data_IF_178891790623
#
_entry.id   IF_178891790623
#
_cell.length_a   1.000
_cell.length_b   1.000
_cell.length_c   1.000
_cell.angle_alpha   90.00
_cell.angle_beta   90.00
_cell.angle_gamma   90.00
#
_symmetry.space_group_name_H-M   'P 1'
#
loop_
_entity.id
_entity.type
_entity.pdbx_description
1 polymer ?
#
# COMPACT_ATOMS: atom_id res chain seq x y z
N UNK A 1 -13.40 39.93 4.87
CA UNK A 1 -13.63 39.25 3.81
C UNK A 1 -13.03 37.75 3.09
N UNK A 2 -13.61 37.02 2.94
CA UNK A 2 -12.71 35.84 2.50
C UNK A 2 -11.91 36.35 1.38
N UNK A 3 -10.19 36.36 1.74
CA UNK A 3 -9.45 36.48 0.39
C UNK A 3 -9.05 34.96 0.13
N UNK A 4 -9.64 34.83 -1.31
CA UNK A 4 -8.81 34.09 -1.69
C UNK A 4 -7.55 33.42 -1.71
N UNK A 5 -6.59 33.15 -1.04
CA UNK A 5 -5.52 32.72 -0.73
C UNK A 5 -5.13 31.20 -1.31
N UNK A 6 -5.56 31.11 -2.91
CA UNK A 6 -5.15 29.80 -2.68
C UNK A 6 -3.80 29.78 -3.72
N UNK A 7 -2.74 29.57 -2.74
CA UNK A 7 -1.72 29.00 -3.63
C UNK A 7 -1.96 27.75 -3.81
N UNK A 8 -1.97 27.74 -5.26
CA UNK A 8 -1.59 25.75 -5.57
C UNK A 8 -0.38 25.67 -5.53
N UNK A 9 0.23 24.13 -4.70
CA UNK A 9 0.93 23.75 -4.86
C UNK A 9 1.00 22.24 -5.90
N UNK A 10 1.45 22.36 -6.81
CA UNK A 10 2.18 21.09 -7.47
C UNK A 10 2.89 20.09 -6.96
N UNK A 11 3.24 18.88 -6.62
CA UNK A 11 4.28 18.09 -5.79
C UNK A 11 4.79 16.88 -6.98
N UNK A 12 5.35 16.74 -7.08
CA UNK A 12 6.05 14.99 -7.51
C UNK A 12 6.23 14.21 -6.56
N UNK A 13 6.31 12.99 -6.38
CA UNK A 13 6.26 11.64 -5.42
C UNK A 13 7.75 11.78 -5.10
N UNK A 14 9.16 12.41 -5.60
CA UNK A 14 10.05 12.17 -4.72
C UNK A 14 10.80 13.56 -4.22
N UNK A 15 9.83 14.61 -4.72
CA UNK A 15 10.71 15.99 -4.32
C UNK A 15 9.74 16.40 -3.16
N UNK A 16 10.21 17.09 -1.83
CA UNK A 16 9.44 18.17 -1.42
C UNK A 16 9.66 19.29 -2.21
N UNK A 17 8.62 19.88 -2.08
CA UNK A 17 7.79 20.97 -3.20
C UNK A 17 7.39 22.33 -2.28
N UNK A 18 8.22 23.83 -2.12
CA UNK A 18 7.49 24.56 -1.23
C UNK A 18 6.67 25.34 -2.21
N UNK A 19 5.49 26.08 -1.97
CA UNK A 19 3.95 27.11 -2.93
C UNK A 19 4.84 28.15 -2.45
N UNK A 20 3.75 29.07 -3.39
CA UNK A 20 4.08 30.31 -3.16
C UNK A 20 3.32 30.64 -2.03
N UNK A 21 4.44 31.51 -1.37
CA UNK A 21 3.99 32.84 0.51
C UNK A 21 2.34 33.51 -0.15
N UNK A 22 1.58 33.53 0.23
CA UNK A 22 0.70 34.46 0.35
C UNK A 22 0.48 35.31 1.80
N UNK A 23 -0.18 36.25 1.59
CA UNK A 23 -0.35 37.36 2.61
C UNK A 23 -1.82 37.18 3.26
N UNK A 24 -1.75 37.11 4.66
CA UNK A 24 -2.92 36.55 5.48
C UNK A 24 -2.94 37.51 6.96
N UNK A 25 -3.72 37.82 7.40
CA UNK A 25 -3.91 38.87 8.13
C UNK A 25 -4.17 38.01 9.96
N UNK A 26 -3.36 38.37 11.52
CA UNK A 26 -3.96 37.75 12.18
C UNK A 26 -5.92 38.47 12.78
N UNK A 27 -5.90 36.89 13.00
CA UNK A 27 -7.57 36.95 12.99
C UNK A 27 -8.38 36.24 12.04
N UNK A 28 -7.64 36.28 10.94
CA UNK A 28 -8.52 35.42 9.82
C UNK A 28 -8.22 33.87 9.92
N UNK A 29 -9.09 33.33 9.40
CA UNK A 29 -9.23 31.92 9.17
C UNK A 29 -8.93 31.14 7.70
N UNK A 30 -7.63 30.50 7.15
CA UNK A 30 -7.74 30.44 6.26
C UNK A 30 -8.36 28.79 5.98
N UNK A 31 -8.78 28.44 4.74
CA UNK A 31 -9.15 27.02 4.81
C UNK A 31 -8.31 26.48 3.76
N UNK A 32 -7.84 25.32 4.60
CA UNK A 32 -6.63 24.31 4.13
C UNK A 32 -7.44 23.54 2.88
N UNK A 33 -7.25 22.87 1.40
CA UNK A 33 -8.28 22.45 0.53
C UNK A 33 -7.78 20.64 1.03
N UNK A 34 -8.58 19.61 0.47
CA UNK A 34 -8.15 18.52 0.39
C UNK A 34 -7.42 18.19 -0.52
N UNK A 35 -6.28 17.53 -0.70
CA UNK A 35 -5.21 17.12 -1.59
C UNK A 35 -5.58 16.59 -2.62
N UNK A 36 -5.04 16.77 -4.20
CA UNK A 36 -5.72 15.77 -4.89
C UNK A 36 -4.25 14.86 -5.37
N UNK A 37 -4.70 13.90 -5.78
CA UNK A 37 -3.18 13.14 -6.50
C UNK A 37 -3.38 12.16 -8.33
N UNK A 38 -2.42 13.20 -8.48
CA UNK A 38 -3.07 12.60 -10.35
C UNK A 38 -1.35 12.09 -11.26
N UNK A 39 -0.97 11.30 -11.46
CA UNK A 39 -1.62 9.76 -11.96
C UNK A 39 -1.72 9.20 -10.02
N UNK A 40 -2.51 8.33 -9.63
CA UNK A 40 -3.03 7.66 -8.25
C UNK A 40 -3.86 7.62 -7.74
N UNK A 41 -4.19 7.26 -6.94
CA UNK A 41 -5.16 7.00 -5.99
C UNK A 41 -4.92 7.49 -4.37
N UNK A 42 -5.13 8.50 -3.99
CA UNK A 42 -5.00 9.22 -2.86
C UNK A 42 -5.22 8.26 -0.98
N UNK A 43 -6.44 7.05 -1.96
CA UNK A 43 -6.80 6.13 -0.96
C UNK A 43 -5.42 5.34 -0.65
N UNK A 44 -4.68 4.78 -1.43
CA UNK A 44 -3.79 4.30 -0.97
C UNK A 44 -2.77 4.86 -0.21
N UNK A 45 -2.49 5.84 0.49
CA UNK A 45 -2.02 6.66 1.21
C UNK A 45 -2.74 7.22 2.46
N UNK A 46 -1.90 7.25 3.77
CA UNK A 46 -2.67 8.42 5.01
C UNK A 46 -1.97 9.46 4.60
N UNK A 47 -3.09 10.24 4.70
CA UNK A 47 -2.41 12.06 4.19
C UNK A 47 -2.78 13.22 5.84
N UNK A 48 -1.66 13.49 5.88
CA UNK A 48 -1.68 14.20 7.32
C UNK A 48 -1.29 15.57 6.96
N UNK A 49 -2.02 16.63 7.46
CA UNK A 49 -1.76 18.02 7.30
C UNK A 49 -1.37 18.56 8.51
N UNK A 50 -0.37 19.54 8.79
CA UNK A 50 0.52 19.94 9.81
C UNK A 50 1.05 21.61 9.35
N UNK A 51 0.60 22.39 10.95
CA UNK A 51 1.09 23.84 10.11
C UNK A 51 2.13 24.39 11.60
N UNK A 52 3.22 24.80 11.36
CA UNK A 52 4.29 25.04 11.95
C UNK A 52 3.58 26.42 13.38
N UNK A 53 2.95 27.29 12.66
CA UNK A 53 2.46 28.32 13.82
C UNK A 53 0.76 28.42 13.42
N UNK A 54 0.03 28.81 14.08
CA UNK A 54 -1.68 29.02 14.01
C UNK A 54 -2.17 27.94 14.76
N UNK A 55 -3.89 28.05 14.47
CA UNK A 55 -4.39 27.02 15.53
C UNK A 55 -4.91 26.16 14.22
N UNK A 56 -4.45 25.03 14.00
CA UNK A 56 -5.23 24.29 12.88
C UNK A 56 -6.17 23.58 13.69
N UNK A 57 -7.48 23.25 12.99
CA UNK A 57 -8.34 22.56 13.62
C UNK A 57 -9.03 21.47 12.05
N UNK A 58 -8.48 20.05 12.43
CA UNK A 58 -8.24 19.23 11.23
C UNK A 58 -7.00 18.61 10.95
N UNK A 59 -6.75 17.21 10.50
CA UNK A 59 -5.43 16.79 10.47
C UNK A 59 -4.91 16.32 9.40
N UNK A 60 -6.43 15.77 8.79
CA UNK A 60 -6.49 14.74 7.96
C UNK A 60 -6.42 15.67 5.92
N UNK A 61 -5.34 15.58 5.55
CA UNK A 61 -4.93 16.23 4.33
C UNK A 61 -5.99 15.65 3.01
N UNK A 62 -6.87 14.72 3.26
CA UNK A 62 -7.88 14.37 2.55
C UNK A 62 -9.10 15.25 2.91
N UNK A 63 -9.25 15.77 4.25
CA UNK A 63 -10.15 16.37 4.26
C UNK A 63 -10.53 17.75 3.96
N UNK A 64 -11.54 18.47 2.92
CA UNK A 64 -11.85 19.82 2.52
C UNK A 64 -12.35 20.46 3.64
N UNK A 65 -12.38 19.87 5.29
CA UNK A 65 -12.58 20.88 5.81
C UNK A 65 -11.29 21.17 7.03
N UNK A 66 -10.19 21.30 6.39
CA UNK A 66 -9.28 21.67 7.97
C UNK A 66 -8.97 22.91 6.99
N UNK A 67 -9.13 23.68 8.60
CA UNK A 67 -9.25 25.12 8.44
C UNK A 67 -7.90 25.65 9.39
N UNK A 68 -7.07 26.74 9.50
CA UNK A 68 -6.39 27.61 10.31
C UNK A 68 -6.48 28.58 10.58
N UNK A 69 -6.59 28.96 11.91
CA UNK A 69 -7.13 30.60 12.47
C UNK A 69 -5.70 31.11 12.30
N UNK A 70 -5.49 32.23 11.90
CA UNK A 70 -4.00 32.98 12.01
C UNK A 70 -3.94 33.75 13.62
N UNK A 71 -3.11 33.48 14.06
CA UNK A 71 -2.56 34.15 15.17
C UNK A 71 -1.46 35.60 15.02
N UNK A 72 -1.43 36.17 16.00
CA UNK A 72 -0.79 37.46 15.68
C UNK A 72 0.81 36.90 15.88
N UNK A 73 1.32 35.94 15.80
CA UNK A 73 2.46 35.69 15.54
C UNK A 73 3.92 35.56 14.38
N UNK A 74 2.38 35.63 13.42
CA UNK A 74 2.74 35.57 12.03
C UNK A 74 3.35 36.78 11.34
N UNK A 75 4.55 36.61 10.89
CA UNK A 75 5.36 37.73 10.05
C UNK A 75 5.67 37.44 9.22
N UNK A 76 5.91 38.73 8.21
CA UNK A 76 6.52 38.33 7.25
C UNK A 76 7.88 37.84 6.51
N UNK A 77 8.23 37.85 7.26
CA UNK A 77 9.76 37.37 7.79
C UNK A 77 9.57 35.97 8.23
N UNK A 78 8.57 35.40 8.88
CA UNK A 78 8.46 34.05 9.56
C UNK A 78 6.86 33.70 8.95
N UNK A 79 7.16 33.16 7.72
CA UNK A 79 5.68 32.14 7.04
C UNK A 79 5.22 31.35 8.07
N UNK A 80 3.92 30.94 7.75
CA UNK A 80 3.66 29.88 8.67
C UNK A 80 3.53 29.04 7.29
N UNK A 81 3.68 27.78 7.64
CA UNK A 81 4.24 26.65 6.26
C UNK A 81 3.38 25.19 6.66
N UNK A 82 2.27 25.22 6.33
CA UNK A 82 1.06 23.91 6.53
C UNK A 82 1.80 23.23 5.57
N UNK A 83 2.37 21.64 5.62
CA UNK A 83 2.76 20.29 5.37
C UNK A 83 1.83 19.36 5.43
N UNK A 84 1.56 18.96 3.86
CA UNK A 84 0.66 17.63 3.39
C UNK A 84 1.73 16.48 3.44
N UNK A 85 1.49 15.80 4.33
CA UNK A 85 2.51 14.28 4.32
C UNK A 85 1.88 13.37 3.77
N UNK A 86 2.15 12.21 2.42
CA UNK A 86 1.30 11.40 2.47
C UNK A 86 2.51 10.15 2.64
N UNK A 87 1.59 8.94 3.77
CA UNK A 87 2.52 8.03 3.61
C UNK A 87 1.57 6.61 3.33
N UNK A 88 2.28 6.29 2.49
CA UNK A 88 1.82 4.75 1.71
C UNK A 88 1.45 4.07 2.84
N UNK A 89 0.03 3.63 2.10
CA UNK A 89 -0.56 2.31 3.17
C UNK A 89 0.14 1.00 2.84
N UNK A 90 0.09 0.04 3.77
CA UNK A 90 1.06 -1.24 3.39
C UNK A 90 -0.33 -2.47 3.92
N UNK A 91 0.35 -3.47 3.23
CA UNK A 91 -0.57 -5.13 3.69
C UNK A 91 1.09 -5.90 4.22
N UNK A 92 0.85 -6.98 4.72
CA UNK A 92 1.76 -7.99 4.69
C UNK A 92 1.12 -8.98 3.64
N UNK A 93 1.88 -9.80 2.85
CA UNK A 93 2.22 -10.77 1.94
C UNK A 93 3.15 -12.08 2.49
N UNK A 94 2.39 -12.84 3.17
CA UNK A 94 3.21 -14.51 3.15
C UNK A 94 2.53 -15.14 2.24
N UNK A 95 3.82 -15.91 1.54
CA UNK A 95 3.85 -17.46 0.72
C UNK A 95 3.51 -18.32 1.93
N UNK A 96 2.65 -19.64 1.17
CA UNK A 96 2.76 -20.92 2.30
C UNK A 96 2.18 -22.02 0.77
N UNK A 97 3.05 -23.16 1.23
CA UNK A 97 2.56 -24.21 0.39
C UNK A 97 1.72 -25.71 1.42
N UNK A 98 1.20 -25.97 0.35
CA UNK A 98 -0.06 -27.42 1.04
C UNK A 98 0.07 -28.39 0.22
N UNK A 99 0.56 -29.33 0.97
CA UNK A 99 0.88 -30.35 0.09
C UNK A 99 -0.44 -31.41 0.37
N UNK A 100 -0.83 -32.29 -1.06
CA UNK A 100 -2.12 -33.32 -0.76
C UNK A 100 -1.79 -34.61 -0.43
N UNK A 101 -2.68 -35.11 0.10
CA UNK A 101 -2.29 -36.66 1.06
C UNK A 101 -1.51 -37.64 -0.16
N UNK A 102 -1.04 -37.45 -1.27
CA UNK A 102 -0.50 -38.70 -1.84
C UNK A 102 0.79 -37.79 -2.74
N UNK A 103 1.26 -36.85 -2.10
CA UNK A 103 2.45 -36.32 -2.46
C UNK A 103 3.49 -37.26 -2.07
N UNK A 104 4.84 -37.83 -3.14
CA UNK A 104 6.00 -38.44 -3.22
C UNK A 104 6.55 -37.45 -2.26
N UNK A 105 7.17 -37.87 -0.46
CA UNK A 105 8.29 -36.96 0.15
C UNK A 105 9.70 -36.86 -0.57
N UNK A 106 9.96 -37.29 -1.92
CA UNK A 106 10.94 -36.51 -2.66
C UNK A 106 10.62 -35.27 -3.96
N UNK A 107 8.88 -35.03 -3.76
CA UNK A 107 8.75 -33.72 -4.26
C UNK A 107 9.11 -32.57 -3.50
N UNK A 108 9.46 -31.44 -4.50
CA UNK A 108 9.76 -30.31 -3.88
C UNK A 108 8.85 -29.10 -4.95
N UNK A 109 8.70 -28.23 -4.24
CA UNK A 109 7.95 -26.93 -4.87
C UNK A 109 8.71 -25.71 -4.16
N UNK A 110 9.56 -24.68 -5.48
CA UNK A 110 9.93 -23.41 -5.25
C UNK A 110 8.88 -22.43 -5.76
N UNK A 111 8.08 -21.31 -4.78
CA UNK A 111 6.78 -20.59 -4.86
C UNK A 111 7.33 -18.96 -5.28
N UNK A 112 6.99 -18.12 -5.35
CA UNK A 112 7.71 -16.47 -5.48
C UNK A 112 6.71 -15.60 -5.48
N UNK A 113 7.03 -14.60 -4.81
CA UNK A 113 5.88 -13.47 -5.16
C UNK A 113 6.78 -12.00 -5.73
N UNK A 114 6.80 -11.55 -6.92
CA UNK A 114 7.32 -10.36 -7.03
C UNK A 114 7.01 -8.95 -7.46
N UNK A 115 7.23 -7.87 -7.60
CA UNK A 115 6.81 -6.22 -7.37
C UNK A 115 7.84 -5.69 -8.91
N UNK A 116 7.29 -5.86 -9.83
CA UNK A 116 7.79 -4.98 -10.66
C UNK A 116 9.23 -5.82 -10.97
N UNK A 117 9.11 -6.97 -11.13
CA UNK A 117 10.30 -8.01 -11.66
C UNK A 117 11.30 -7.97 -10.00
N UNK A 118 11.26 -7.20 -8.90
CA UNK A 118 12.09 -7.80 -7.69
C UNK A 118 11.33 -8.48 -6.63
N UNK A 119 11.73 -9.46 -6.72
CA UNK A 119 11.46 -10.31 -5.08
C UNK A 119 11.16 -10.02 -4.34
N UNK A 120 9.88 -10.50 -3.54
CA UNK A 120 9.37 -9.80 -2.20
C UNK A 120 9.69 -10.72 -1.04
N UNK A 121 9.19 -12.08 -1.65
CA UNK A 121 9.44 -13.22 -1.06
C UNK A 121 9.51 -14.48 -1.58
N UNK A 122 10.03 -15.60 -0.94
CA UNK A 122 10.32 -16.53 -1.96
C UNK A 122 10.03 -18.17 -0.74
N UNK A 123 9.62 -19.05 -1.21
CA UNK A 123 9.70 -19.92 -0.69
C UNK A 123 9.50 -21.73 -1.27
N UNK A 124 10.34 -22.24 -0.30
CA UNK A 124 11.56 -23.45 -0.77
C UNK A 124 10.12 -24.55 -0.45
N UNK A 125 9.73 -25.82 -0.45
CA UNK A 125 9.13 -26.58 0.54
C UNK A 125 9.08 -28.30 -0.34
N UNK A 126 9.41 -29.02 0.67
CA UNK A 126 9.12 -30.45 0.14
C UNK A 126 8.53 -31.00 0.99
N UNK A 127 7.95 -32.07 -0.35
CA UNK A 127 6.56 -32.58 0.23
C UNK A 127 6.34 -33.73 1.58
N UNK A 128 7.58 -34.38 1.78
CA UNK A 128 8.01 -35.14 3.22
C UNK A 128 7.57 -34.95 4.38
N UNK A 129 6.78 -33.98 4.32
CA UNK A 129 6.33 -33.57 5.60
C UNK A 129 4.57 -33.56 5.34
N UNK A 130 3.74 -33.18 6.54
CA UNK A 130 2.14 -33.06 5.99
C UNK A 130 1.73 -31.54 6.44
N UNK A 131 3.27 -31.02 7.07
CA UNK A 131 2.87 -29.87 7.19
C UNK A 131 2.68 -28.73 6.07
N UNK A 132 1.62 -27.86 6.29
CA UNK A 132 1.90 -26.78 5.33
C UNK A 132 3.14 -26.28 5.62
N UNK A 133 3.75 -25.47 4.57
CA UNK A 133 5.07 -24.78 4.66
C UNK A 133 4.60 -23.44 4.65
N UNK A 134 5.22 -22.32 5.18
CA UNK A 134 4.95 -20.96 5.50
C UNK A 134 6.19 -19.84 5.46
N UNK A 135 6.83 -19.06 4.37
CA UNK A 135 7.47 -18.49 4.05
C UNK A 135 7.34 -17.19 5.27
N UNK A 136 7.97 -16.36 5.22
CA UNK A 136 8.28 -15.12 6.06
C UNK A 136 7.03 -13.74 5.48
N UNK A 137 6.50 -13.16 5.99
CA UNK A 137 5.52 -12.17 6.27
C UNK A 137 6.35 -11.32 5.42
N UNK A 138 5.87 -10.40 3.99
CA UNK A 138 6.99 -9.06 4.14
C UNK A 138 5.61 -8.33 4.09
N UNK A 139 6.34 -6.94 4.05
CA UNK A 139 5.32 -5.67 4.20
C UNK A 139 5.23 -5.63 2.76
N UNK A 140 4.04 -4.78 2.39
CA UNK A 140 4.04 -4.73 0.82
C UNK A 140 3.16 -3.51 0.50
N UNK A 141 3.24 -2.60 -0.80
CA UNK A 141 3.05 -1.34 -0.55
C UNK A 141 1.29 -1.36 -1.34
N UNK A 142 0.18 -0.41 -0.51
CA UNK A 142 -1.10 -0.62 -1.25
C UNK A 142 -1.14 0.24 -2.55
N UNK A 143 -1.47 -0.60 -3.52
CA UNK A 143 -1.46 0.08 -5.21
C UNK A 143 -0.75 -1.04 -5.92
N UNK A 144 0.20 -1.80 -5.34
CA UNK A 144 1.21 -2.63 -6.28
C UNK A 144 0.45 -3.86 -6.62
N UNK A 145 0.58 -3.79 -7.84
CA UNK A 145 0.28 -5.53 -8.29
C UNK A 145 1.79 -6.47 -8.05
N UNK A 146 0.94 -7.74 -7.30
CA UNK A 146 2.13 -8.84 -7.11
C UNK A 146 1.93 -9.93 -8.23
N UNK A 147 3.31 -9.79 -8.58
CA UNK A 147 3.19 -11.26 -9.78
C UNK A 147 3.91 -12.78 -8.82
N UNK A 148 2.54 -13.44 -9.11
CA UNK A 148 3.36 -14.74 -8.34
C UNK A 148 3.42 -15.60 -9.87
N UNK A 149 4.82 -15.77 -10.31
CA UNK A 149 5.58 -16.90 -11.10
C UNK A 149 5.01 -18.28 -10.82
N UNK A 150 4.81 -19.11 -12.01
CA UNK A 150 4.56 -20.28 -12.49
C UNK A 150 5.19 -21.37 -11.14
N UNK A 151 4.79 -22.30 -10.16
CA UNK A 151 5.58 -22.52 -9.56
C UNK A 151 6.52 -23.82 -10.30
N UNK A 152 7.71 -23.72 -9.56
CA UNK A 152 8.89 -24.96 -10.22
C UNK A 152 9.05 -25.88 -9.20
N UNK A 153 9.82 -26.91 -9.50
CA UNK A 153 10.21 -28.19 -8.21
C UNK A 153 10.31 -29.37 -9.15
N UNK A 154 10.67 -30.45 -8.60
CA UNK A 154 10.57 -31.77 -8.55
C UNK A 154 9.34 -32.48 -9.00
N UNK A 155 8.99 -32.77 -9.56
CA UNK A 155 7.89 -33.81 -10.03
C UNK A 155 6.84 -32.82 -9.96
N UNK A 156 6.81 -31.59 -10.23
CA UNK A 156 5.39 -29.94 -10.16
C UNK A 156 4.43 -30.40 -11.31
N UNK A 157 4.90 -31.33 -12.15
CA UNK A 157 3.98 -31.38 -13.83
C UNK A 157 3.10 -32.57 -13.08
N UNK A 158 3.37 -33.28 -12.11
CA UNK A 158 2.25 -34.19 -12.08
C UNK A 158 1.46 -33.90 -11.27
N UNK A 159 1.19 -32.49 -11.29
CA UNK A 159 0.27 -32.18 -9.59
C UNK A 159 -0.60 -31.27 -10.56
N UNK A 160 -1.83 -30.93 -9.86
CA UNK A 160 -2.84 -29.85 -10.07
C UNK A 160 -2.80 -28.97 -9.17
N UNK A 161 -1.72 -27.68 -9.40
CA UNK A 161 -1.56 -26.71 -8.31
C UNK A 161 -2.52 -25.85 -8.22
N UNK A 162 -3.28 -25.28 -7.36
CA UNK A 162 -4.34 -24.07 -6.87
C UNK A 162 -3.54 -23.14 -6.18
N UNK A 163 -3.82 -21.90 -6.90
CA UNK A 163 -2.98 -20.80 -6.36
C UNK A 163 -4.42 -19.99 -5.18
N UNK A 164 -4.36 -19.77 -3.70
CA UNK A 164 -5.54 -19.07 -3.37
C UNK A 164 -4.65 -17.94 -2.11
N UNK A 165 -5.28 -16.85 -2.44
CA UNK A 165 -4.54 -16.02 -1.37
C UNK A 165 -5.84 -15.24 -0.72
N UNK A 166 -5.77 -15.07 0.21
CA UNK A 166 -7.07 -14.50 1.56
C UNK A 166 -6.31 -13.67 2.64
N UNK A 167 -7.29 -12.89 3.35
CA UNK A 167 -6.59 -11.60 3.75
C UNK A 167 -7.57 -11.79 4.79
N UNK A 168 -6.77 -11.88 6.16
CA UNK A 168 -6.65 -11.64 7.33
C UNK A 168 -8.17 -11.17 7.38
N UNK A 169 -9.98 -11.61 7.69
CA UNK A 169 -11.29 -10.94 7.97
C UNK A 169 -11.53 -10.86 6.32
N UNK A 170 -11.12 -11.17 5.63
CA UNK A 170 -11.84 -11.18 3.84
C UNK A 170 -11.07 -11.64 2.74
N UNK A 171 -11.63 -12.30 2.00
CA UNK A 171 -10.58 -12.69 0.35
C UNK A 171 -10.37 -11.42 -0.08
N UNK A 172 -8.93 -11.73 -0.34
CA UNK A 172 -8.74 -10.86 -1.62
C UNK A 172 -8.83 -11.37 -3.03
N UNK A 173 -9.52 -12.44 -3.12
CA UNK A 173 -10.09 -13.55 -4.18
C UNK A 173 -10.33 -12.89 -5.63
N UNK A 174 -11.16 -11.79 -5.14
CA UNK A 174 -11.69 -10.44 -6.25
C UNK A 174 -10.40 -10.52 -6.99
N UNK A 175 -8.92 -10.03 -6.57
CA UNK A 175 -8.63 -9.29 -7.26
C UNK A 175 -7.25 -10.22 -7.59
N UNK A 176 -7.16 -11.44 -7.85
CA UNK A 176 -6.27 -12.43 -8.28
C UNK A 176 -6.53 -12.64 -9.10
N UNK A 177 -5.75 -12.39 -10.28
CA UNK A 177 -5.83 -13.05 -12.01
C UNK A 177 -6.07 -14.41 -12.49
N UNK A 178 -5.94 -15.53 -11.47
CA UNK A 178 -6.72 -16.98 -11.63
C UNK A 178 -6.03 -17.79 -10.88
N UNK A 179 -6.22 -18.86 -10.40
CA UNK A 179 -6.24 -19.65 -9.58
C UNK A 179 -5.08 -21.03 -9.88
N UNK A 180 -4.66 -21.19 -11.15
CA UNK A 180 -3.98 -22.70 -11.67
C UNK A 180 -1.90 -21.24 -10.89
N UNK A 181 -1.74 -22.41 -10.33
CA UNK A 181 -0.17 -22.19 -9.88
C UNK A 181 0.79 -22.16 -10.69
N UNK A 182 0.12 -23.33 -11.41
CA UNK A 182 1.43 -23.66 -13.00
C UNK A 182 1.71 -22.80 -13.66
N UNK A 183 0.82 -21.56 -13.47
CA UNK A 183 0.86 -20.19 -14.76
C UNK A 183 1.38 -19.19 -14.08
N UNK A 184 1.58 -17.86 -14.40
CA UNK A 184 1.96 -17.09 -13.81
C UNK A 184 0.48 -16.29 -13.64
N UNK A 185 0.45 -15.77 -12.08
CA UNK A 185 -0.74 -14.71 -11.85
C UNK A 185 -0.94 -13.99 -11.18
N UNK A 186 -1.28 -12.55 -11.22
CA UNK A 186 -1.30 -11.44 -10.74
C UNK A 186 -2.51 -11.19 -9.65
N UNK A 187 -1.35 -10.36 -8.30
CA UNK A 187 -2.55 -9.92 -6.93
C UNK A 187 -2.59 -8.36 -7.05
N UNK A 188 -3.43 -7.76 -7.28
CA UNK A 188 -3.87 -6.64 -6.97
C UNK A 188 -4.04 -6.07 -6.10
N UNK A 189 -3.09 -5.33 -5.29
CA UNK A 189 -3.12 -4.85 -3.68
C UNK A 189 -4.12 -3.31 -3.08
N UNK A 190 -5.28 -3.53 -3.53
CA UNK A 190 -6.06 -2.48 -3.12
C UNK A 190 -6.07 -1.45 -1.62
N UNK A 191 -6.65 -0.22 -1.66
CA UNK A 191 -6.81 0.74 -0.59
C UNK A 191 -7.42 -0.54 0.58
N UNK A 192 -8.77 -1.30 0.74
CA UNK A 192 -8.99 -1.88 1.15
C UNK A 192 -8.38 -3.06 1.88
N UNK A 193 -6.76 -3.81 1.14
CA UNK A 193 -6.26 -4.21 2.13
C UNK A 193 -5.45 -3.69 2.82
N UNK A 194 -5.19 -2.66 2.90
CA UNK A 194 -4.31 -1.77 3.91
C UNK A 194 -4.76 -2.68 5.68
N UNK A 195 -3.33 -2.83 6.14
CA UNK A 195 -3.59 -2.99 7.60
C UNK A 195 -3.87 -4.82 7.66
N UNK A 196 -4.43 -5.80 6.17
CA UNK A 196 -4.24 -6.74 6.23
C UNK A 196 -3.39 -7.50 5.77
N UNK A 197 -2.97 -9.22 6.75
CA UNK A 197 -1.95 -10.23 6.51
C UNK A 197 -2.83 -11.06 5.24
N UNK A 198 -2.06 -10.63 4.49
CA UNK A 198 -2.54 -11.92 2.98
C UNK A 198 -1.80 -12.64 2.93
N UNK A 199 -2.28 -14.41 3.20
CA UNK A 199 -1.61 -15.16 2.67
C UNK A 199 -1.89 -15.80 1.66
N UNK A 200 -1.57 -16.28 0.38
CA UNK A 200 -1.17 -16.91 -0.65
C UNK A 200 -0.96 -18.22 -0.75
N UNK A 201 -1.43 -19.54 -0.28
CA UNK A 201 -1.28 -20.80 -0.72
C UNK A 201 -1.25 -21.52 -1.89
N UNK A 202 -0.32 -22.40 -2.35
CA UNK A 202 -0.17 -22.80 -3.19
C UNK A 202 -0.52 -24.51 -2.99
N UNK A 203 -1.30 -24.95 -3.69
CA UNK A 203 -1.96 -26.20 -3.39
C UNK A 203 -2.05 -26.98 -4.27
N UNK A 204 -1.34 -28.46 -4.10
CA UNK A 204 -0.77 -29.56 -4.67
C UNK A 204 -1.40 -30.74 -4.37
#
# INVERSE_FOLDING_TARGET
GLINNTAVLNSTASTNSNGVTVTVFAGETATLPAETMSPGALANYTTTVSCDAGTLTGTNGQSAGNTLAITAAATATSPITCTYTNTPKTATLQLAKAWGANSSASDSASIGATTGGTNNTTLFSTAGGTAANSGAAVAITVGNTITFPAETGTNIGNYNTVLSCLAGGGATANTLSGTNGQVSNTLVIGAGDSGKAIVCTYTN
#
